data_IF_510044107328
#
_entry.id   IF_510044107328
#
_cell.length_a   1.000
_cell.length_b   1.000
_cell.length_c   1.000
_cell.angle_alpha   90.00
_cell.angle_beta   90.00
_cell.angle_gamma   90.00
#
_symmetry.space_group_name_H-M   'P 1'
#
loop_
_entity.id
_entity.type
_entity.pdbx_description
1 polymer ?
#
# COMPACT_ATOMS: atom_id res chain seq x y z
N UNK A 1 27.70 5.10 6.63
CA UNK A 1 27.51 5.58 5.65
C UNK A 1 26.81 5.49 4.62
N UNK A 2 26.93 4.06 3.97
CA UNK A 2 26.22 3.90 2.57
C UNK A 2 24.46 3.34 3.00
N UNK A 3 24.54 2.89 3.41
CA UNK A 3 23.35 2.55 4.32
C UNK A 3 22.34 3.90 4.96
N UNK A 4 23.12 4.84 5.51
CA UNK A 4 22.45 6.03 5.68
C UNK A 4 21.77 7.07 4.57
N UNK A 5 23.05 6.85 3.76
CA UNK A 5 22.47 7.51 2.09
C UNK A 5 21.39 6.82 1.88
N UNK A 6 21.77 5.53 1.82
CA UNK A 6 20.58 5.02 0.91
C UNK A 6 18.53 4.98 1.68
N UNK A 7 18.70 5.09 3.17
CA UNK A 7 17.78 5.40 3.68
C UNK A 7 17.35 7.46 3.42
N UNK A 8 18.01 8.03 2.89
CA UNK A 8 18.68 9.73 2.59
C UNK A 8 17.70 9.68 1.45
N UNK A 9 18.27 8.61 0.65
CA UNK A 9 17.72 8.70 -0.51
C UNK A 9 16.00 8.22 -1.49
N UNK A 10 15.99 7.15 -0.51
CA UNK A 10 14.41 6.57 -0.16
C UNK A 10 13.48 7.63 0.16
N UNK A 11 14.22 8.40 1.12
CA UNK A 11 12.94 9.57 2.02
C UNK A 11 13.19 10.73 0.65
N UNK A 12 13.69 10.85 0.10
CA UNK A 12 13.94 11.58 -1.26
C UNK A 12 12.91 11.55 -2.72
N UNK A 13 12.36 10.16 -2.34
CA UNK A 13 12.07 10.28 -3.57
C UNK A 13 12.14 9.00 -4.35
N UNK A 14 13.59 8.78 -4.99
CA UNK A 14 14.21 8.09 -5.66
C UNK A 14 14.69 6.72 -4.58
N UNK A 15 13.06 6.15 -4.68
CA UNK A 15 12.98 4.71 -4.46
C UNK A 15 13.48 3.85 -5.29
N UNK A 16 14.79 3.34 -5.18
CA UNK A 16 15.46 1.57 -5.74
C UNK A 16 14.81 0.43 -5.01
N UNK A 17 13.66 0.16 -5.76
CA UNK A 17 12.72 -1.00 -5.11
C UNK A 17 13.57 -2.91 -5.96
N UNK A 18 14.39 -2.91 -5.05
CA UNK A 18 15.11 -4.54 -5.08
C UNK A 18 14.40 -5.82 -5.58
N UNK A 19 13.19 -5.39 -4.92
CA UNK A 19 12.57 -7.27 -5.27
C UNK A 19 10.77 -6.70 -4.67
N UNK A 20 9.52 -7.29 -4.67
CA UNK A 20 8.46 -7.14 -4.51
C UNK A 20 8.55 -7.61 -2.65
N UNK A 21 7.77 -7.19 -1.54
CA UNK A 21 7.88 -7.28 -0.48
C UNK A 21 8.95 -6.54 -0.16
N UNK A 22 10.13 -5.46 -0.81
CA UNK A 22 11.28 -4.84 -0.02
C UNK A 22 10.62 -3.68 0.52
N UNK A 23 9.97 -3.05 -0.11
CA UNK A 23 9.08 -1.77 0.44
C UNK A 23 7.54 -1.73 -0.08
N UNK A 24 6.75 -1.52 0.79
CA UNK A 24 5.62 -1.17 0.53
C UNK A 24 4.94 0.27 1.06
N UNK A 25 4.05 1.29 0.61
CA UNK A 25 3.57 2.34 0.21
C UNK A 25 2.31 2.39 1.12
N UNK A 26 2.24 2.86 2.20
CA UNK A 26 0.64 3.53 2.97
C UNK A 26 0.13 4.51 3.28
N UNK A 27 -1.00 4.58 2.92
CA UNK A 27 -1.83 5.96 3.11
C UNK A 27 -2.92 5.59 2.79
N UNK A 28 -3.37 6.93 3.52
CA UNK A 28 -4.79 6.74 3.82
C UNK A 28 -5.98 8.08 3.33
N UNK A 29 -6.68 7.75 2.32
CA UNK A 29 -7.28 8.13 1.23
C UNK A 29 -8.91 8.07 1.62
N UNK A 30 -9.03 10.40 1.80
CA UNK A 30 -11.10 10.24 2.14
C UNK A 30 -11.70 9.90 1.10
N UNK A 31 -11.95 9.27 0.86
CA UNK A 31 -13.43 8.74 -0.05
C UNK A 31 -14.42 9.81 -0.37
N UNK A 32 -15.01 10.14 1.19
CA UNK A 32 -16.04 11.37 0.67
C UNK A 32 -16.61 10.46 2.25
N UNK A 33 -18.65 11.52 1.94
CA UNK A 33 -19.17 11.16 2.56
C UNK A 33 -20.56 10.66 2.28
N UNK A 34 -20.93 9.55 2.36
CA UNK A 34 -22.69 8.76 2.11
C UNK A 34 -23.41 8.94 3.03
N UNK A 35 -24.38 9.09 2.36
CA UNK A 35 -25.98 9.34 3.28
C UNK A 35 -26.29 8.45 3.90
N UNK A 36 -26.72 8.05 4.67
CA UNK A 36 -26.64 7.09 6.05
C UNK A 36 -25.66 6.28 6.33
N UNK A 37 -24.15 6.55 5.95
CA UNK A 37 -22.95 5.59 5.98
C UNK A 37 -22.02 6.90 6.79
N UNK A 38 -21.85 7.87 6.83
CA UNK A 38 -21.34 9.23 7.16
C UNK A 38 -19.60 9.19 6.25
N UNK A 39 -18.59 9.62 6.87
CA UNK A 39 -17.39 9.54 6.38
C UNK A 39 -16.73 8.57 6.28
N UNK A 40 -16.31 8.03 4.64
CA UNK A 40 -15.54 7.14 4.56
C UNK A 40 -13.74 7.22 4.45
N UNK A 41 -12.91 6.56 4.75
CA UNK A 41 -11.83 6.43 4.62
C UNK A 41 -11.09 5.20 3.90
N UNK A 42 -10.25 5.24 2.79
CA UNK A 42 -9.76 4.24 2.53
C UNK A 42 -8.30 3.92 2.92
N UNK A 43 -7.88 2.75 3.80
CA UNK A 43 -6.32 2.39 4.40
C UNK A 43 -6.23 2.08 2.23
N UNK A 44 -4.88 2.30 1.81
CA UNK A 44 -4.26 2.03 0.41
C UNK A 44 -2.48 1.53 0.91
N UNK A 45 -2.51 0.47 0.20
CA UNK A 45 -0.88 -0.27 0.52
C UNK A 45 -0.84 -0.12 -0.94
N UNK A 46 0.49 0.18 -1.60
CA UNK A 46 0.93 -0.65 -2.80
C UNK A 46 2.87 -0.84 -2.47
N UNK A 47 2.48 -2.02 -3.08
CA UNK A 47 4.42 -2.79 -3.33
C UNK A 47 5.06 -1.71 -3.97
N UNK A 48 5.97 -1.30 -4.17
CA UNK A 48 6.67 -0.20 -4.59
C UNK A 48 7.56 -0.90 -5.87
N UNK A 49 7.85 -2.08 -5.99
CA UNK A 49 7.81 -3.25 -6.90
C UNK A 49 6.89 -3.30 -8.32
N UNK A 50 6.02 -3.97 -7.62
CA UNK A 50 5.49 -4.37 -9.08
C UNK A 50 3.96 -4.05 -8.73
N UNK A 51 3.73 -2.93 -7.73
CA UNK A 51 2.65 -2.39 -8.09
C UNK A 51 1.17 -3.07 -7.79
N UNK A 52 1.50 -4.21 -7.01
CA UNK A 52 0.35 -4.80 -6.58
C UNK A 52 -0.04 -3.62 -5.14
N UNK A 53 -1.76 -3.63 -5.22
CA UNK A 53 -2.45 -2.64 -4.26
C UNK A 53 -3.12 -3.22 -3.26
N UNK A 54 -3.42 -2.97 -2.61
CA UNK A 54 -4.59 -3.22 -1.31
C UNK A 54 -5.42 -2.21 -1.09
N UNK A 55 -6.74 -2.02 -0.93
CA UNK A 55 -7.76 -0.64 -0.39
C UNK A 55 -8.67 -1.78 0.38
N UNK A 56 -9.02 -0.72 1.09
CA UNK A 56 -9.53 -1.33 2.67
C UNK A 56 -10.42 -0.18 3.22
N UNK A 57 -11.86 -0.20 3.31
CA UNK A 57 -12.78 0.62 3.88
C UNK A 57 -13.36 0.88 5.23
N UNK A 58 -13.17 1.80 5.94
CA UNK A 58 -12.91 2.15 7.51
C UNK A 58 -14.32 4.01 7.36
N UNK A 59 -14.56 3.77 8.78
CA UNK A 59 -15.70 4.70 8.64
C UNK A 59 -15.03 6.25 9.85
N UNK A 60 -13.62 5.32 10.24
CA UNK A 60 -12.89 6.19 11.00
C UNK A 60 -11.31 6.30 10.57
N UNK A 61 -10.57 6.69 10.84
CA UNK A 61 -9.07 6.73 10.93
C UNK A 61 -7.94 6.94 12.07
N UNK A 62 -7.82 5.64 12.11
CA UNK A 62 -7.14 5.14 13.51
C UNK A 62 -5.70 4.47 13.23
N UNK A 63 -5.20 4.39 14.23
CA UNK A 63 -3.66 3.40 13.96
C UNK A 63 -4.02 1.74 14.22
N UNK A 64 -5.45 1.23 14.47
CA UNK A 64 -5.81 0.05 14.14
C UNK A 64 -6.17 -0.30 12.81
N UNK A 65 -7.18 0.67 12.42
CA UNK A 65 -7.72 0.89 10.91
C UNK A 65 -5.95 0.46 9.74
N UNK A 66 -5.33 1.38 10.19
CA UNK A 66 -3.77 1.30 9.67
C UNK A 66 -3.22 0.00 9.27
N UNK A 67 -3.36 -0.77 10.70
CA UNK A 67 -2.42 -2.09 11.26
C UNK A 67 -3.78 -3.49 10.62
N UNK A 68 -4.36 -2.88 10.28
CA UNK A 68 -6.25 -3.87 10.25
C UNK A 68 -5.54 -4.22 8.57
N UNK A 69 -5.66 -3.26 7.60
CA UNK A 69 -5.47 -3.52 6.10
C UNK A 69 -4.51 -4.34 6.03
N UNK A 70 -3.06 -4.42 6.81
CA UNK A 70 -2.05 -4.95 6.42
C UNK A 70 -2.02 -6.78 7.26
N UNK A 71 -2.35 -6.57 8.61
CA UNK A 71 -3.08 -8.21 8.53
C UNK A 71 -3.92 -8.67 7.96
N UNK A 72 -4.93 -7.87 7.67
CA UNK A 72 -5.62 -8.55 7.01
C UNK A 72 -6.14 -8.77 5.52
N UNK A 73 -5.25 -8.06 4.74
CA UNK A 73 -5.20 -8.35 3.24
C UNK A 73 -3.79 -8.48 2.59
N UNK A 74 -3.00 -7.62 3.34
CA UNK A 74 -0.88 -7.66 2.65
C UNK A 74 -0.86 -8.38 3.52
N UNK A 75 0.08 -8.66 4.50
CA UNK A 75 0.98 -9.65 5.08
C UNK A 75 0.29 -11.14 4.21
N UNK A 76 -0.85 -11.95 4.59
CA UNK A 76 -1.54 -13.12 4.54
C UNK A 76 -0.94 -12.79 2.27
N UNK A 77 -1.12 -12.37 1.69
CA UNK A 77 -0.99 -12.46 0.35
C UNK A 77 0.29 -12.62 -0.17
N UNK A 78 1.51 -11.31 0.60
CA UNK A 78 2.58 -11.94 0.67
C UNK A 78 3.18 -12.98 1.16
N UNK A 79 2.82 -13.66 2.09
CA UNK A 79 3.01 -15.01 2.85
C UNK A 79 2.90 -16.04 1.76
N UNK A 80 1.64 -16.37 0.78
CA UNK A 80 1.39 -16.78 -0.11
C UNK A 80 2.20 -17.13 -1.02
N UNK A 81 2.60 -16.13 -1.68
CA UNK A 81 4.04 -15.96 -2.37
C UNK A 81 5.16 -16.32 -1.97
N UNK A 82 5.48 -16.43 -0.85
CA UNK A 82 6.89 -17.02 0.15
C UNK A 82 7.52 -15.60 0.19
N UNK A 83 7.15 -14.53 -0.20
CA UNK A 83 7.70 -12.84 0.09
C UNK A 83 7.24 -12.37 1.45
N UNK A 84 8.96 -12.07 2.24
CA UNK A 84 8.08 -11.09 3.01
C UNK A 84 8.27 -9.34 2.74
N UNK A 85 7.40 -9.02 3.70
CA UNK A 85 7.37 -7.42 3.63
C UNK A 85 8.23 -7.12 4.61
N UNK A 86 9.44 -6.22 4.26
CA UNK A 86 10.84 -5.64 5.23
C UNK A 86 10.55 -4.51 5.55
N UNK A 87 9.84 -3.42 4.69
CA UNK A 87 9.59 -1.88 4.75
C UNK A 87 8.76 -1.55 4.85
N UNK A 88 8.24 -0.65 5.23
CA UNK A 88 6.80 0.29 4.99
C UNK A 88 7.41 1.67 5.09
N UNK A 89 6.40 2.13 3.55
CA UNK A 89 6.55 3.99 3.60
C UNK A 89 5.42 4.62 4.48
N UNK A 90 5.21 5.48 5.20
CA UNK A 90 3.85 5.96 5.51
C UNK A 90 4.14 7.78 5.67
N UNK A 91 3.18 8.43 5.36
CA UNK A 91 3.27 10.00 5.68
C UNK A 91 3.60 9.80 7.28
N UNK A 92 3.46 11.05 7.99
CA UNK A 92 3.67 11.23 9.93
C UNK A 92 2.26 11.35 10.23
N UNK A 93 1.11 10.56 9.25
CA UNK A 93 -0.08 11.29 9.66
C UNK A 93 -0.42 9.99 11.10
N UNK A 94 -1.32 10.82 11.72
CA UNK A 94 -1.47 10.06 13.63
C UNK A 94 -1.71 8.83 13.72
N UNK A 95 -2.43 8.23 12.45
CA UNK A 95 -2.65 6.95 12.62
C UNK A 95 -1.53 6.23 12.36
N UNK A 96 -0.10 6.52 11.81
CA UNK A 96 1.14 6.04 11.64
C UNK A 96 1.50 6.26 12.96
N UNK A 97 2.29 7.18 13.07
CA UNK A 97 3.14 8.05 14.44
C UNK A 97 2.55 8.27 15.18
N UNK A 98 2.73 8.26 16.52
CA UNK A 98 2.87 8.36 17.99
C UNK A 98 3.82 8.02 18.64
N UNK A 99 3.85 8.21 19.78
CA UNK A 99 4.60 7.66 20.83
C UNK A 99 5.19 5.89 20.53
N UNK A 100 6.29 5.75 20.48
CA UNK A 100 6.43 4.16 20.11
C UNK A 100 5.71 2.72 21.09
N UNK A 101 6.29 3.36 22.01
CA UNK A 101 5.95 2.29 23.24
C UNK A 101 3.91 2.38 23.29
N UNK A 102 3.41 2.98 22.53
CA UNK A 102 1.77 3.20 22.85
C UNK A 102 0.54 3.25 21.69
N UNK A 103 2.12 3.29 20.62
CA UNK A 103 1.20 3.50 19.12
C UNK A 103 0.89 1.78 18.76
N UNK A 104 -0.51 1.61 18.68
CA UNK A 104 -0.99 0.41 17.98
C UNK A 104 -0.44 -0.31 16.71
N UNK A 105 -0.17 0.92 15.45
CA UNK A 105 0.20 0.34 13.92
C UNK A 105 1.87 0.89 14.10
N UNK A 106 2.77 1.00 14.97
CA UNK A 106 4.30 1.10 15.36
C UNK A 106 4.58 -0.22 15.85
N UNK A 107 3.93 -0.68 17.02
CA UNK A 107 4.03 -1.81 18.06
C UNK A 107 3.59 -2.91 16.86
N UNK A 108 2.45 -3.30 15.70
CA UNK A 108 2.09 -3.73 15.02
C UNK A 108 2.99 -4.21 14.17
N UNK A 109 3.98 -3.31 13.26
CA UNK A 109 4.59 -3.26 12.60
C UNK A 109 6.52 -4.26 13.43
N UNK A 110 6.76 -3.50 14.56
CA UNK A 110 7.83 -3.91 15.31
C UNK A 110 7.59 -5.10 15.70
N UNK A 111 6.11 -5.85 16.07
CA UNK A 111 5.93 -7.25 16.31
C UNK A 111 6.23 -8.33 14.82
N UNK A 112 6.04 -7.68 13.86
CA UNK A 112 5.78 -8.63 12.24
C UNK A 112 7.32 -8.24 11.75
N UNK A 113 8.50 -7.72 12.47
CA UNK A 113 9.81 -7.15 11.79
C UNK A 113 10.00 -6.42 10.66
N UNK A 114 8.66 -5.81 11.05
CA UNK A 114 8.61 -4.37 9.41
C UNK A 114 9.36 -3.50 10.11
N UNK A 115 10.21 -2.73 9.56
CA UNK A 115 10.59 -1.58 9.43
C UNK A 115 9.91 -0.48 8.82
N UNK A 116 9.60 0.36 9.58
CA UNK A 116 8.92 1.52 9.60
C UNK A 116 9.79 2.79 9.11
N UNK A 117 9.73 3.75 7.68
CA UNK A 117 10.22 4.42 6.78
C UNK A 117 9.07 5.92 7.17
N UNK A 118 9.55 6.81 6.94
CA UNK A 118 8.19 7.43 6.96
C UNK A 118 8.90 9.18 6.51
N UNK A 119 8.06 9.40 5.47
CA UNK A 119 8.15 10.74 4.69
C UNK A 119 9.10 12.09 5.32
N UNK A 120 9.86 12.45 4.79
CA UNK A 120 10.47 13.84 5.24
C UNK A 120 9.41 15.12 5.58
N UNK A 121 9.43 15.72 6.79
CA UNK A 121 8.22 16.61 6.79
C UNK A 121 8.34 18.00 5.58
N UNK A 122 7.04 18.10 5.03
CA UNK A 122 6.68 19.17 4.02
C UNK A 122 7.66 18.64 2.61
N UNK A 123 7.84 17.15 2.29
CA UNK A 123 8.15 16.51 0.96
C UNK A 123 7.09 15.70 0.78
N UNK A 124 6.06 16.59 -0.08
CA UNK A 124 4.68 15.62 -0.07
C UNK A 124 5.37 14.98 -1.66
N UNK A 125 6.05 14.97 -2.20
CA UNK A 125 6.82 13.99 -3.43
C UNK A 125 6.97 12.60 -2.64
N UNK A 126 7.56 12.43 -1.30
CA UNK A 126 7.84 10.99 -1.01
C UNK A 126 6.85 10.04 -0.85
N UNK A 127 5.62 10.18 -0.96
CA UNK A 127 4.30 9.26 -1.16
C UNK A 127 3.83 9.18 -3.01
N UNK A 128 4.52 9.56 -3.51
CA UNK A 128 3.93 9.75 -4.89
C UNK A 128 3.48 8.30 -5.63
N UNK A 129 3.68 6.93 -5.20
CA UNK A 129 3.16 5.86 -5.30
C UNK A 129 1.47 6.11 -4.81
N UNK A 130 1.15 6.18 -3.90
CA UNK A 130 -0.14 5.82 -3.03
C UNK A 130 -0.97 7.28 -3.67
N UNK A 131 -0.12 8.37 -4.20
CA UNK A 131 -0.59 9.45 -4.55
C UNK A 131 -1.17 8.95 -5.73
N UNK A 132 -0.15 8.57 -6.82
CA UNK A 132 -0.60 7.78 -8.24
C UNK A 132 -1.60 7.22 -8.18
N UNK A 133 -1.77 6.04 -7.18
CA UNK A 133 -2.86 5.22 -6.99
C UNK A 133 -4.03 5.86 -6.77
N UNK A 134 -4.35 6.57 -5.92
CA UNK A 134 -5.26 7.29 -5.38
C UNK A 134 -5.74 7.95 -6.35
N UNK A 135 -5.29 8.83 -7.14
CA UNK A 135 -5.66 9.37 -8.58
C UNK A 135 -6.37 8.04 -9.68
N UNK A 136 -5.56 6.89 -9.98
CA UNK A 136 -6.25 5.79 -10.28
C UNK A 136 -7.57 5.74 -10.23
N UNK A 137 -7.56 4.98 -8.78
CA UNK A 137 -8.58 4.30 -7.97
C UNK A 137 -9.84 5.43 -7.97
N UNK A 138 -9.61 7.22 -7.95
CA UNK A 138 -10.76 7.46 -7.95
C UNK A 138 -11.44 8.29 -9.49
N UNK A 139 -10.75 8.59 -10.37
CA UNK A 139 -11.07 8.25 -11.58
C UNK A 139 -11.89 6.50 -12.12
N UNK A 140 -10.72 5.67 -12.09
CA UNK A 140 -11.12 4.52 -13.19
C UNK A 140 -12.47 4.08 -11.88
N UNK A 141 -12.56 3.90 -10.63
CA UNK A 141 -13.57 3.46 -9.84
C UNK A 141 -14.74 4.26 -9.27
N UNK A 142 -14.33 5.19 -8.27
CA UNK A 142 -15.31 6.29 -7.75
C UNK A 142 -15.94 6.88 -8.39
N UNK A 143 -15.37 7.90 -9.19
CA UNK A 143 -15.53 8.56 -10.17
C UNK A 143 -17.02 7.62 -11.21
N UNK A 144 -16.84 6.66 -11.55
CA UNK A 144 -17.76 5.55 -12.56
C UNK A 144 -18.84 5.09 -11.68
N UNK A 145 -18.40 4.61 -10.62
CA UNK A 145 -19.41 3.77 -9.75
C UNK A 145 -20.48 4.49 -8.92
N UNK A 146 -19.93 6.07 -8.43
CA UNK A 146 -21.23 6.65 -8.00
C UNK A 146 -21.81 7.55 -8.72
N UNK A 147 -21.20 7.21 -10.13
CA UNK A 147 -22.24 7.97 -11.18
C UNK A 147 -23.54 6.84 -11.29
N UNK A 148 -23.06 5.50 -11.00
CA UNK A 148 -24.07 4.36 -11.63
C UNK A 148 -24.92 3.44 -10.61
N UNK A 149 -24.64 3.72 -9.34
CA UNK A 149 -24.97 3.02 -7.79
C UNK A 149 -25.26 3.99 -6.85
N UNK A 150 -26.13 3.34 -6.27
CA UNK A 150 -26.39 4.31 -4.96
C UNK A 150 -25.49 3.45 -4.07
N UNK A 151 -24.71 3.65 -2.87
CA UNK A 151 -24.37 2.63 -1.87
C UNK A 151 -25.62 3.08 -0.19
N UNK A 152 -26.48 1.61 -0.08
CA UNK A 152 -26.88 1.46 1.31
C UNK A 152 -25.80 1.53 2.35
N UNK A 153 -24.77 0.76 2.06
CA UNK A 153 -23.94 0.06 3.45
C UNK A 153 -22.37 0.14 2.85
N UNK A 154 -21.57 0.52 3.78
CA UNK A 154 -19.85 0.02 3.25
C UNK A 154 -19.73 -1.11 2.75
N UNK A 155 -20.25 -2.28 3.14
CA UNK A 155 -19.84 -3.32 2.66
C UNK A 155 -20.12 -3.81 1.12
N UNK A 156 -21.71 -3.34 0.55
CA UNK A 156 -21.55 -3.40 -0.69
C UNK A 156 -20.42 -2.41 -1.21
N UNK A 157 -20.13 -1.42 -1.14
CA UNK A 157 -19.05 -0.52 -1.35
C UNK A 157 -17.68 -1.28 -1.24
N UNK A 158 -17.32 -1.53 -0.25
CA UNK A 158 -15.81 -2.94 -0.22
C UNK A 158 -16.04 -3.53 -1.10
N UNK A 159 -16.99 -4.62 -1.11
CA UNK A 159 -17.50 -5.55 -2.63
C UNK A 159 -16.91 -5.02 -3.91
N UNK A 160 -17.95 -4.17 -4.32
CA UNK A 160 -17.59 -3.43 -5.39
C UNK A 160 -15.87 -3.03 -5.63
N UNK A 161 -15.63 -2.35 -4.33
CA UNK A 161 -14.04 -2.31 -4.60
C UNK A 161 -13.12 -3.48 -4.74
N UNK A 162 -13.27 -4.58 -3.95
CA UNK A 162 -12.59 -5.89 -3.83
C UNK A 162 -12.41 -5.97 -5.27
N UNK A 163 -13.68 -6.17 -5.84
CA UNK A 163 -14.06 -6.55 -7.51
C UNK A 163 -12.75 -5.74 -8.62
N UNK A 164 -13.10 -4.34 -8.39
CA UNK A 164 -12.11 -3.61 -8.90
C UNK A 164 -10.89 -3.93 -8.41
N UNK A 165 -10.00 -3.36 -7.44
CA UNK A 165 -8.53 -4.47 -7.23
C UNK A 165 -8.12 -5.58 -7.80
N UNK A 166 -8.98 -6.98 -7.87
CA UNK A 166 -8.68 -7.93 -8.68
C UNK A 166 -8.31 -7.68 -10.06
N UNK A 167 -9.42 -7.17 -11.24
CA UNK A 167 -8.64 -6.12 -11.83
C UNK A 167 -7.60 -5.65 -11.89
N UNK A 168 -7.28 -4.62 -11.06
CA UNK A 168 -6.32 -3.64 -10.99
C UNK A 168 -5.19 -4.52 -10.78
N UNK A 169 -4.96 -5.32 -9.94
CA UNK A 169 -3.49 -6.23 -9.87
C UNK A 169 -3.93 -7.22 -10.71
N UNK A 170 -4.32 -7.73 -11.34
CA UNK A 170 -4.56 -8.87 -12.46
C UNK A 170 -4.56 -8.67 -14.03
N UNK A 171 -5.63 -7.53 -13.98
CA UNK A 171 -5.23 -7.73 -15.92
C UNK A 171 -5.19 -6.10 -15.88
N UNK A 172 -5.51 -5.34 -15.35
CA UNK A 172 -4.80 -4.11 -15.39
C UNK A 172 -2.92 -4.00 -15.82
N UNK A 173 -2.33 -3.00 -16.90
CA UNK A 173 -1.70 -3.35 -17.64
C UNK A 173 -0.76 -1.50 -16.90
N UNK A 174 0.55 -1.21 -16.41
CA UNK A 174 1.23 -0.56 -15.58
C UNK A 174 2.43 0.07 -16.90
N UNK A 175 2.66 1.10 -17.16
CA UNK A 175 4.31 1.07 -17.78
C UNK A 175 5.07 1.76 -16.55
N UNK A 176 4.60 1.66 -15.70
CA UNK A 176 6.14 1.62 -14.56
C UNK A 176 6.89 1.18 -14.62
N UNK A 177 8.28 1.49 -14.05
CA UNK A 177 9.83 1.15 -14.51
C UNK A 177 10.24 -0.49 -14.29
N UNK A 178 9.12 -0.94 -13.44
CA UNK A 178 9.42 -2.61 -13.36
C UNK A 178 8.46 -3.49 -13.86
N UNK A 179 7.50 -2.51 -14.32
CA UNK A 179 5.86 -3.41 -15.06
C UNK A 179 6.02 -3.32 -16.36
N UNK A 180 7.00 -2.52 -17.01
CA UNK A 180 6.97 -2.27 -18.34
C UNK A 180 5.67 -3.03 -19.55
N UNK A 181 4.53 -2.36 -19.00
CA UNK A 181 3.42 -2.72 -19.50
C UNK A 181 2.67 -4.56 -19.43
N UNK A 182 3.28 -5.14 -18.30
CA UNK A 182 2.72 -6.09 -17.85
C UNK A 182 2.04 -5.59 -15.99
N UNK A 183 1.11 -6.94 -16.11
CA UNK A 183 0.38 -6.31 -14.86
C UNK A 183 1.24 -6.25 -13.04
N UNK A 184 0.69 -5.87 -12.26
CA UNK A 184 1.20 -5.98 -10.94
C UNK A 184 1.54 -7.17 -10.41
N UNK A 185 0.34 -8.29 -11.05
CA UNK A 185 0.59 -9.68 -10.45
C UNK A 185 1.95 -10.21 -11.30
N UNK A 186 1.82 -10.50 -12.69
CA UNK A 186 2.63 -11.05 -13.35
C UNK A 186 4.23 -9.69 -12.70
N UNK A 187 3.98 -8.81 -13.01
CA UNK A 187 5.70 -8.07 -12.19
C UNK A 187 5.85 -8.75 -10.98
N UNK A 188 5.14 -8.70 -9.63
CA UNK A 188 5.16 -9.33 -8.74
C UNK A 188 5.86 -10.91 -8.65
N UNK A 189 5.60 -11.86 -9.78
CA UNK A 189 5.85 -13.50 -9.70
C UNK A 189 7.40 -13.12 -10.51
N UNK A 190 7.54 -12.57 -10.86
CA UNK A 190 8.83 -12.19 -12.37
C UNK A 190 10.04 -11.83 -11.21
N UNK A 191 9.39 -10.82 -10.75
CA UNK A 191 10.71 -10.12 -9.22
C UNK A 191 10.31 -11.22 -8.17
N UNK A 192 9.33 -12.20 -8.00
CA UNK A 192 10.00 -13.43 -7.10
C UNK A 192 11.69 -14.18 -7.48
N UNK A 193 11.42 -14.48 -8.67
CA UNK A 193 12.82 -14.84 -8.92
C UNK A 193 13.89 -14.31 -8.16
N UNK A 194 13.84 -13.25 -8.54
CA UNK A 194 15.00 -12.20 -8.02
C UNK A 194 15.35 -12.05 -6.74
N UNK A 195 14.45 -12.39 -5.72
CA UNK A 195 14.51 -12.56 -4.52
C UNK A 195 15.01 -13.92 -4.16
N UNK A 196 14.60 -14.44 -4.40
CA UNK A 196 14.95 -16.29 -4.50
C UNK A 196 16.35 -16.48 -4.62
N UNK A 197 16.82 -15.83 -5.78
CA UNK A 197 18.30 -15.62 -6.26
C UNK A 197 19.55 -15.02 -5.43
N UNK A 198 18.55 -13.98 -4.45
CA UNK A 198 19.42 -13.02 -3.62
C UNK A 198 19.80 -13.97 -2.60
N UNK A 199 18.71 -14.52 -2.50
CA UNK A 199 18.61 -15.08 -0.96
C UNK A 199 19.43 -16.93 -0.65
N UNK A 200 19.64 -17.43 -2.05
CA UNK A 200 19.86 -18.35 -1.91
C UNK A 200 21.55 -18.49 -2.15
N UNK A 201 22.32 -17.28 -2.73
CA UNK A 201 23.69 -16.61 -2.48
C UNK A 201 23.94 -16.41 -1.09
N UNK A 202 23.17 -16.17 -0.07
CA UNK A 202 23.46 -16.33 1.23
C UNK A 202 23.58 -17.30 2.32
N UNK A 203 23.39 -18.54 2.03
CA UNK A 203 22.85 -20.04 2.69
C UNK A 203 25.02 -20.43 1.41
#
# INVERSE_FOLDING_TARGET
ALEKKKYDDEACGEIETAHPGYLGSQDTFYVGSLKGIGRIYQQTFVDTYSKVAFAKLYTTKTPITAADILNDKVLPYFEQYELPMLRILSDRGTEYCGRVDQHDYQLYLAINDIDHTKTKAMSPQTNGICERFHKTILNEFYQITFRKKLYSTMEELQKDLDEWMKYYNNERTHQGKMCCGRTPLDTLLDGKSIWAEKNLTQI
#
